data_IF_945827954074
#
_entry.id   IF_945827954074
#
_cell.length_a   1.000
_cell.length_b   1.000
_cell.length_c   1.000
_cell.angle_alpha   90.00
_cell.angle_beta   90.00
_cell.angle_gamma   90.00
#
_symmetry.space_group_name_H-M   'P 1'
#
loop_
_entity.id
_entity.type
_entity.pdbx_description
1 polymer ?
#
# COMPACT_ATOMS: atom_id res chain seq x y z
N UNK A 1 8.58 11.40 -17.37
CA UNK A 1 8.93 10.20 -15.84
C UNK A 1 8.49 11.46 -14.55
N UNK A 2 8.93 12.45 -14.68
CA UNK A 2 8.99 13.38 -13.32
C UNK A 2 7.26 13.73 -13.42
N UNK A 3 6.58 14.31 -14.27
CA UNK A 3 5.43 14.85 -14.50
C UNK A 3 4.84 14.01 -14.06
N UNK A 4 4.98 12.77 -14.34
CA UNK A 4 3.63 11.70 -13.88
C UNK A 4 3.96 11.16 -12.44
N UNK A 5 5.15 11.30 -12.08
CA UNK A 5 5.23 10.75 -10.65
C UNK A 5 5.39 11.67 -9.74
N UNK A 6 6.08 12.97 -10.24
CA UNK A 6 6.45 13.85 -8.91
C UNK A 6 8.08 13.93 -8.95
N UNK A 7 8.48 12.14 -8.31
CA UNK A 7 9.54 12.37 -7.69
C UNK A 7 10.10 10.73 -8.59
N UNK A 8 11.13 10.62 -9.28
CA UNK A 8 11.96 9.97 -10.37
C UNK A 8 13.06 9.44 -9.10
N UNK A 9 12.52 7.82 -8.88
CA UNK A 9 13.75 6.99 -8.39
C UNK A 9 13.89 5.91 -9.01
N UNK A 10 15.06 4.84 -8.49
CA UNK A 10 15.49 3.68 -8.97
C UNK A 10 14.42 2.85 -9.14
N UNK A 11 13.55 2.79 -8.24
CA UNK A 11 12.33 1.61 -8.24
C UNK A 11 11.13 2.41 -9.35
N UNK A 12 11.02 4.03 -9.55
CA UNK A 12 9.89 4.36 -10.60
C UNK A 12 10.58 4.11 -11.89
N UNK A 13 11.71 3.94 -12.12
CA UNK A 13 12.68 3.64 -13.54
C UNK A 13 12.35 2.48 -13.66
N UNK A 14 12.74 1.56 -13.00
CA UNK A 14 13.13 0.02 -12.71
C UNK A 14 11.61 -0.47 -13.44
N UNK A 15 10.16 -0.10 -12.43
CA UNK A 15 8.57 -0.06 -12.94
C UNK A 15 8.25 0.08 -14.13
N UNK A 16 8.83 0.76 -14.70
CA UNK A 16 8.63 1.42 -15.74
C UNK A 16 9.48 0.49 -16.89
N UNK A 17 10.42 0.02 -17.00
CA UNK A 17 11.28 -0.83 -17.84
C UNK A 17 11.77 -0.10 -18.77
N UNK A 18 12.39 1.14 -17.98
CA UNK A 18 13.32 2.30 -19.36
C UNK A 18 14.64 1.56 -19.71
N UNK A 19 14.99 0.94 -20.75
CA UNK A 19 15.91 0.80 -20.99
C UNK A 19 17.51 0.84 -20.46
N UNK A 20 18.48 0.30 -20.25
CA UNK A 20 19.60 0.52 -19.22
C UNK A 20 19.58 1.09 -17.88
N UNK A 21 17.72 1.47 -17.52
CA UNK A 21 17.65 1.58 -15.92
C UNK A 21 17.94 3.22 -15.92
N UNK A 22 18.37 3.65 -14.28
CA UNK A 22 18.24 4.69 -13.96
C UNK A 22 19.52 5.43 -14.40
N UNK A 23 20.64 4.48 -14.88
CA UNK A 23 21.60 5.18 -15.08
C UNK A 23 21.81 5.93 -16.48
N UNK A 24 20.92 5.41 -17.13
CA UNK A 24 20.73 5.89 -18.59
C UNK A 24 20.02 7.53 -18.72
N UNK A 25 19.34 7.95 -17.54
CA UNK A 25 18.27 8.94 -17.61
C UNK A 25 19.34 10.21 -16.76
N UNK A 26 20.28 9.58 -15.84
CA UNK A 26 20.62 10.43 -15.10
C UNK A 26 21.48 11.67 -15.54
N UNK A 27 21.85 11.50 -16.69
CA UNK A 27 22.75 12.99 -17.24
C UNK A 27 21.67 14.07 -17.38
N UNK A 28 20.27 13.42 -18.30
CA UNK A 28 19.32 14.62 -18.38
C UNK A 28 18.64 14.71 -17.01
N UNK A 29 18.47 14.10 -16.00
CA UNK A 29 17.92 14.35 -14.85
C UNK A 29 18.56 15.23 -13.99
N UNK A 30 20.67 15.40 -13.82
CA UNK A 30 21.23 16.16 -13.80
C UNK A 30 21.09 17.18 -14.43
N UNK A 31 20.60 17.29 -15.65
CA UNK A 31 20.93 18.54 -16.58
C UNK A 31 19.71 19.41 -15.99
N UNK A 32 18.62 18.89 -15.87
CA UNK A 32 17.21 19.30 -15.29
C UNK A 32 17.71 20.11 -14.00
N UNK A 33 17.73 19.67 -13.58
CA UNK A 33 18.62 20.13 -11.92
C UNK A 33 19.59 21.05 -11.85
N UNK A 34 20.21 21.20 -13.21
CA UNK A 34 21.32 22.36 -13.18
C UNK A 34 20.54 23.56 -13.73
N UNK A 35 19.52 23.34 -14.67
CA UNK A 35 18.28 24.37 -14.91
C UNK A 35 17.29 24.60 -14.35
N UNK A 36 17.31 24.09 -12.80
CA UNK A 36 16.67 24.37 -12.14
C UNK A 36 14.98 23.98 -12.25
N UNK A 37 14.68 23.21 -13.08
CA UNK A 37 13.53 22.42 -13.12
C UNK A 37 13.01 21.08 -12.43
N UNK A 38 14.29 20.71 -11.85
CA UNK A 38 14.37 19.60 -10.55
C UNK A 38 14.82 19.67 -9.77
N UNK A 39 15.06 19.31 -8.66
CA UNK A 39 15.82 19.07 -7.03
C UNK A 39 16.01 17.70 -7.33
N UNK A 40 17.08 17.67 -6.66
CA UNK A 40 17.79 16.47 -6.06
C UNK A 40 18.21 16.42 -4.45
N UNK A 41 17.54 15.10 -4.14
CA UNK A 41 17.47 15.02 -2.62
C UNK A 41 16.63 13.60 -2.37
N UNK A 42 16.92 13.15 -1.19
CA UNK A 42 15.85 12.28 -0.46
C UNK A 42 14.60 12.65 -0.07
N UNK A 43 13.93 11.86 -1.17
CA UNK A 43 12.25 12.36 -0.73
C UNK A 43 11.43 11.43 -0.40
N UNK A 44 11.72 10.32 -0.80
CA UNK A 44 11.16 8.90 0.00
C UNK A 44 11.96 8.21 0.83
N UNK A 45 11.53 7.73 2.11
CA UNK A 45 12.41 7.28 2.95
C UNK A 45 12.80 5.65 2.90
N UNK A 46 13.83 4.94 2.93
CA UNK A 46 13.85 3.28 2.42
C UNK A 46 14.81 3.50 1.73
N UNK A 47 14.58 4.46 -0.05
CA UNK A 47 14.69 4.05 -1.05
C UNK A 47 16.00 4.44 -1.32
N UNK A 48 17.30 3.81 -1.97
CA UNK A 48 18.59 4.23 -1.85
C UNK A 48 19.11 5.07 -3.44
N UNK A 49 20.10 5.69 -3.01
CA UNK A 49 20.91 6.77 -4.66
C UNK A 49 19.91 7.66 -4.74
N UNK A 50 20.48 8.59 -5.62
CA UNK A 50 19.57 9.82 -5.91
C UNK A 50 18.41 9.74 -6.40
N UNK A 51 17.52 10.68 -6.16
CA UNK A 51 15.94 11.08 -6.38
C UNK A 51 16.42 12.30 -6.80
N UNK A 52 15.22 12.48 -7.70
CA UNK A 52 14.69 14.07 -8.23
C UNK A 52 13.47 14.03 -8.29
N UNK A 53 13.36 15.24 -7.89
CA UNK A 53 11.43 15.80 -7.72
C UNK A 53 11.52 17.36 -8.84
N UNK A 54 10.20 17.38 -9.28
CA UNK A 54 9.91 18.92 -9.66
C UNK A 54 9.42 19.44 -8.23
N UNK A 55 9.75 20.70 -8.41
CA UNK A 55 9.50 21.38 -6.99
C UNK A 55 7.70 21.80 -6.77
N UNK A 56 7.15 21.70 -7.05
CA UNK A 56 5.74 21.68 -7.38
C UNK A 56 5.22 20.02 -6.76
N UNK A 57 6.22 19.31 -6.71
CA UNK A 57 5.93 17.70 -6.26
C UNK A 57 6.57 17.77 -4.37
N UNK A 58 7.58 18.59 -4.07
CA UNK A 58 8.07 18.96 -2.75
C UNK A 58 6.97 19.79 -2.45
N UNK A 59 6.84 20.66 -2.55
CA UNK A 59 5.71 21.60 -1.64
C UNK A 59 4.30 21.00 -1.49
N UNK A 60 4.15 20.14 -2.37
CA UNK A 60 2.73 19.49 -2.24
C UNK A 60 2.98 18.37 -1.69
N UNK A 61 4.23 17.56 -1.00
CA UNK A 61 4.81 16.20 0.07
C UNK A 61 4.65 17.20 1.15
N UNK A 62 5.20 18.72 1.40
CA UNK A 62 5.02 19.58 2.39
C UNK A 62 3.16 19.66 3.21
N UNK A 63 3.06 20.11 1.92
CA UNK A 63 1.12 20.32 2.23
C UNK A 63 0.67 19.10 2.50
N UNK A 64 0.30 17.79 1.86
CA UNK A 64 -0.11 16.72 2.78
C UNK A 64 0.70 15.92 3.63
N UNK A 65 1.66 16.59 4.57
CA UNK A 65 2.44 16.20 6.00
C UNK A 65 1.35 15.67 6.27
N UNK A 66 0.46 14.85 7.61
CA UNK A 66 -0.29 14.97 8.56
C UNK A 66 -0.27 16.32 9.33
N UNK A 67 -0.57 16.62 10.18
CA UNK A 67 -0.47 17.72 10.81
C UNK A 67 -0.35 16.81 12.48
N UNK A 68 -0.04 17.50 13.32
CA UNK A 68 0.17 16.80 14.83
C UNK A 68 -1.40 16.43 15.11
N UNK A 69 -1.49 15.02 15.15
CA UNK A 69 -2.90 14.32 15.41
C UNK A 69 -3.91 14.73 14.76
N UNK A 70 -3.59 14.74 13.67
CA UNK A 70 -4.58 14.25 12.56
C UNK A 70 -4.37 12.92 11.77
N UNK A 71 -4.63 11.88 12.61
CA UNK A 71 -5.03 10.35 11.49
C UNK A 71 -5.51 10.61 10.20
N UNK A 72 -5.12 10.16 9.31
CA UNK A 72 -5.54 9.88 8.05
C UNK A 72 -6.32 8.65 7.90
N UNK A 73 -7.06 9.27 6.92
CA UNK A 73 -8.37 8.14 7.45
C UNK A 73 -7.88 6.96 6.36
N UNK A 74 -8.21 5.96 6.73
CA UNK A 74 -7.36 4.60 6.31
C UNK A 74 -8.50 4.59 5.02
N UNK A 75 -7.22 3.94 3.65
CA UNK A 75 -7.33 3.62 1.91
C UNK A 75 -7.31 2.45 2.20
N UNK A 76 -8.65 1.63 1.22
CA UNK A 76 -7.93 0.51 0.33
C UNK A 76 -8.38 0.56 -1.05
N UNK A 77 -7.49 0.15 -1.43
CA UNK A 77 -7.17 0.69 -3.32
C UNK A 77 -6.76 -1.69 -3.82
N UNK A 78 -7.29 -1.30 -4.60
CA UNK A 78 -6.93 -2.91 -5.65
C UNK A 78 -5.52 -2.63 -5.71
N UNK A 79 -5.04 -3.87 -5.38
CA UNK A 79 -3.30 -4.16 -5.38
C UNK A 79 -2.68 -3.63 -6.85
N UNK A 80 -3.53 -3.84 -8.02
CA UNK A 80 -3.09 -3.12 -9.17
C UNK A 80 -3.33 -2.41 -9.54
N UNK A 81 -3.99 -1.59 -8.96
CA UNK A 81 -4.71 -0.14 -8.99
C UNK A 81 -2.84 0.96 -9.43
N UNK A 82 -2.86 1.39 -10.50
CA UNK A 82 -1.99 2.79 -10.18
C UNK A 82 -1.55 3.11 -9.66
N UNK A 83 -2.43 3.99 -8.86
CA UNK A 83 -2.45 4.76 -7.65
C UNK A 83 -1.81 4.03 -6.69
N UNK A 84 -1.86 2.92 -6.05
CA UNK A 84 -0.94 2.29 -5.29
C UNK A 84 0.30 1.96 -5.89
N UNK A 85 1.29 2.38 -4.66
CA UNK A 85 2.59 2.36 -5.28
C UNK A 85 3.48 1.49 -4.95
N UNK A 86 2.99 0.45 -3.89
CA UNK A 86 3.77 -0.64 -3.51
C UNK A 86 3.67 -1.88 -4.33
N UNK A 87 5.46 -2.61 -4.41
CA UNK A 87 5.57 -3.74 -5.57
C UNK A 87 5.41 -3.03 -6.82
N UNK A 88 5.51 -1.79 -7.25
CA UNK A 88 6.00 -1.01 -8.25
C UNK A 88 6.63 -0.12 -7.95
N UNK A 89 6.79 1.52 -7.64
CA UNK A 89 7.50 2.42 -7.09
C UNK A 89 7.91 2.16 -6.14
N UNK A 90 7.28 1.76 -5.20
CA UNK A 90 7.97 1.13 -3.51
C UNK A 90 7.61 -0.31 -3.08
N UNK A 91 8.82 -0.47 -2.92
CA UNK A 91 8.51 -2.32 -2.18
C UNK A 91 7.73 -2.28 -1.30
N UNK A 92 7.00 -3.59 -1.64
CA UNK A 92 5.91 -4.11 -0.31
C UNK A 92 6.89 -4.00 1.16
N UNK A 93 6.25 -3.56 1.86
CA UNK A 93 6.93 -4.15 3.46
C UNK A 93 7.37 -5.32 3.96
N UNK A 94 8.41 -5.26 4.32
CA UNK A 94 8.87 -7.10 4.67
C UNK A 94 9.00 -7.28 5.84
N UNK A 95 7.81 -8.00 5.99
CA UNK A 95 7.78 -8.66 7.40
C UNK A 95 7.86 -10.29 7.02
N UNK A 96 8.41 -10.78 7.86
CA UNK A 96 8.34 -12.32 7.81
C UNK A 96 6.99 -13.27 7.40
N UNK A 97 7.14 -14.24 6.53
CA UNK A 97 5.94 -14.86 5.74
C UNK A 97 5.02 -14.23 5.50
N UNK A 98 5.37 -12.77 5.45
CA UNK A 98 4.20 -12.21 4.47
C UNK A 98 4.73 -11.95 2.95
N UNK A 99 3.69 -12.08 2.05
CA UNK A 99 3.53 -12.28 0.16
C UNK A 99 2.55 -11.53 0.07
N UNK A 100 3.17 -10.20 -0.52
CA UNK A 100 1.89 -9.35 -1.10
C UNK A 100 2.62 -9.10 -2.88
N UNK A 101 1.56 -9.00 -3.56
CA UNK A 101 1.64 -8.74 -4.99
C UNK A 101 0.50 -7.71 -5.77
N UNK A 102 1.48 -7.57 -6.75
CA UNK A 102 0.45 -6.45 -7.36
C UNK A 102 -1.13 -7.48 -8.43
N UNK A 103 -1.91 -7.73 -7.93
CA UNK A 103 -2.35 -8.72 -8.85
C UNK A 103 -4.15 -8.33 -8.70
N UNK A 104 -5.08 -8.45 -9.49
CA UNK A 104 -5.74 -8.05 -10.17
C UNK A 104 -7.33 -9.32 -8.83
N UNK A 105 -8.25 -7.96 -8.39
CA UNK A 105 -8.82 -8.67 -7.37
C UNK A 105 -8.10 -9.10 -6.32
N UNK A 106 -6.41 -8.76 -5.62
CA UNK A 106 -6.67 -8.25 -4.72
C UNK A 106 -6.35 -6.91 -4.24
N UNK A 107 -6.48 -6.63 -2.73
CA UNK A 107 -6.46 -5.18 -2.36
C UNK A 107 -5.24 -5.23 -1.19
N UNK A 108 -4.95 -3.81 -1.24
CA UNK A 108 -4.46 -3.29 0.25
C UNK A 108 -4.98 -2.06 0.71
N UNK A 109 -4.82 -2.44 2.47
CA UNK A 109 -5.72 -1.02 3.31
C UNK A 109 -4.36 -0.63 3.59
N UNK A 110 -4.38 0.66 3.44
CA UNK A 110 -3.55 1.93 3.59
C UNK A 110 -3.56 2.29 5.11
N UNK A 111 -2.84 2.71 6.07
CA UNK A 111 -3.09 3.34 7.00
C UNK A 111 -2.04 4.53 7.05
N UNK A 112 -2.53 5.92 7.28
CA UNK A 112 -1.44 6.87 7.40
C UNK A 112 -0.33 7.00 5.65
N UNK A 113 -0.97 6.36 4.81
CA UNK A 113 -0.35 5.96 3.61
C UNK A 113 0.28 4.80 3.43
N UNK A 114 0.94 3.83 4.53
CA UNK A 114 1.47 3.13 4.71
C UNK A 114 0.95 1.51 4.41
N UNK A 115 1.20 0.62 3.96
CA UNK A 115 0.48 -1.01 3.26
C UNK A 115 0.37 -1.15 4.95
N UNK A 116 -0.88 -1.80 5.40
CA UNK A 116 -0.69 -2.14 6.40
C UNK A 116 -1.26 -3.91 6.78
N UNK A 117 -2.40 -3.85 5.72
CA UNK A 117 -3.20 -5.07 5.45
C UNK A 117 -3.25 -5.60 4.21
N UNK A 118 -2.54 -6.66 3.49
CA UNK A 118 -2.87 -7.16 2.30
C UNK A 118 -4.01 -8.20 2.10
N UNK A 119 -4.83 -8.14 1.24
CA UNK A 119 -6.03 -8.89 0.97
C UNK A 119 -5.90 -9.61 -0.19
N UNK A 120 -5.56 -11.12 -0.18
CA UNK A 120 -5.09 -11.53 -1.22
C UNK A 120 -6.75 -12.16 -2.22
N UNK A 121 -7.06 -12.24 -3.50
CA UNK A 121 -7.31 -12.57 -3.91
C UNK A 121 -8.88 -13.11 -4.15
N UNK A 122 -9.71 -12.67 -4.15
CA UNK A 122 -11.16 -12.75 -3.26
C UNK A 122 -11.41 -12.75 -1.87
N UNK A 123 -10.04 -12.24 -1.17
CA UNK A 123 -10.75 -11.92 0.16
C UNK A 123 -9.76 -13.44 0.80
N UNK A 124 -9.75 -14.53 0.56
CA UNK A 124 -9.50 -15.50 1.31
C UNK A 124 -8.47 -15.23 2.42
N UNK A 125 -7.41 -14.69 2.13
CA UNK A 125 -6.48 -14.76 2.93
C UNK A 125 -6.44 -13.22 3.51
N UNK A 126 -5.95 -13.25 4.79
CA UNK A 126 -5.53 -11.67 4.77
C UNK A 126 -4.30 -11.42 5.23
N UNK A 127 -2.82 -10.96 5.09
CA UNK A 127 -1.92 -11.14 5.47
C UNK A 127 -1.84 -9.21 6.18
N UNK A 128 -1.14 -9.57 6.86
CA UNK A 128 -0.69 -8.52 7.72
C UNK A 128 1.09 -7.74 7.26
N UNK A 129 1.19 -6.78 6.67
CA UNK A 129 2.05 -5.84 6.15
C UNK A 129 2.97 -5.91 7.23
N UNK A 130 2.76 -5.20 8.44
CA UNK A 130 3.26 -5.36 9.64
C UNK A 130 3.29 -6.06 10.86
N UNK A 131 3.76 -5.57 12.01
CA UNK A 131 3.30 -6.77 13.16
C UNK A 131 1.98 -6.80 13.40
N UNK A 132 1.13 -7.47 13.75
CA UNK A 132 0.06 -7.84 13.87
C UNK A 132 -0.45 -6.75 15.52
N UNK A 133 -1.42 -5.56 15.58
CA UNK A 133 -1.56 -5.00 16.71
C UNK A 133 -3.07 -4.78 16.31
N UNK A 134 -3.64 -5.14 17.75
CA UNK A 134 -4.90 -4.94 17.64
C UNK A 134 -6.03 -3.40 17.42
N UNK A 135 -4.83 -2.38 17.44
CA UNK A 135 -5.82 -0.91 17.51
C UNK A 135 -5.65 -0.53 15.64
N UNK A 136 -4.47 -1.10 15.02
CA UNK A 136 -4.58 -0.71 13.43
C UNK A 136 -5.49 -2.08 12.92
N UNK A 137 -5.67 -3.28 13.02
CA UNK A 137 -5.91 -3.91 12.59
C UNK A 137 -7.44 -3.71 12.96
N UNK A 138 -8.02 -3.22 14.02
CA UNK A 138 -9.75 -2.65 14.06
C UNK A 138 -9.48 -1.84 12.96
N UNK A 139 -9.03 -1.04 13.14
CA UNK A 139 -9.04 0.31 11.57
C UNK A 139 -9.17 -0.06 9.96
N UNK A 140 -8.05 -1.15 9.93
CA UNK A 140 -7.94 -1.99 8.74
C UNK A 140 -9.24 -2.83 8.04
N UNK A 141 -9.72 -3.09 9.75
CA UNK A 141 -10.95 -4.76 9.28
C UNK A 141 -12.27 -3.31 8.80
N UNK A 142 -12.36 -2.72 9.79
CA UNK A 142 -13.67 -1.17 9.73
C UNK A 142 -13.40 -0.86 7.84
N UNK A 143 -12.26 -0.41 7.41
CA UNK A 143 -12.30 0.61 6.38
C UNK A 143 -12.50 -1.13 5.17
N UNK A 144 -11.82 -2.07 5.44
CA UNK A 144 -11.88 -3.36 4.44
C UNK A 144 -13.88 -3.39 4.58
N UNK A 145 -14.54 -3.46 5.77
CA UNK A 145 -15.66 -3.80 5.54
C UNK A 145 -16.41 -2.07 4.92
N UNK A 146 -15.83 -1.59 4.76
CA UNK A 146 -16.86 0.08 4.06
C UNK A 146 -16.56 -0.48 2.81
N UNK A 147 -15.14 -0.74 2.58
CA UNK A 147 -14.96 -0.97 1.04
C UNK A 147 -15.91 -2.03 0.28
N UNK A 148 -16.22 -3.06 0.84
CA UNK A 148 -16.71 -4.47 0.84
C UNK A 148 -18.47 -3.88 0.39
N UNK A 149 -19.15 -2.97 1.45
CA UNK A 149 -20.07 -2.74 1.38
C UNK A 149 -20.31 -1.65 0.15
N UNK A 150 -19.13 -0.70 0.17
CA UNK A 150 -19.79 0.24 -1.01
C UNK A 150 -19.48 -0.11 -2.89
N UNK A 151 -18.29 -1.07 -2.21
CA UNK A 151 -17.86 -1.82 -4.07
C UNK A 151 -19.20 -2.87 -4.50
N UNK A 152 -20.16 -2.72 -3.58
CA UNK A 152 -21.33 -4.01 -3.76
C UNK A 152 -20.87 -5.94 -3.95
N UNK A 153 -19.48 -5.85 -3.44
CA UNK A 153 -19.55 -7.15 -2.99
C UNK A 153 -20.12 -8.14 -1.91
N UNK A 154 -20.91 -8.83 -2.78
CA UNK A 154 -22.19 -10.24 -1.73
C UNK A 154 -21.63 -10.33 -0.86
N UNK A 155 -20.31 -11.09 -0.84
CA UNK A 155 -19.57 -11.79 0.34
C UNK A 155 -18.45 -12.06 0.53
N UNK A 156 -17.70 -11.57 1.39
CA UNK A 156 -16.10 -11.97 1.77
C UNK A 156 -16.31 -12.76 2.65
N UNK A 157 -14.95 -13.80 2.40
CA UNK A 157 -15.08 -15.04 2.75
C UNK A 157 -13.35 -14.89 3.60
N UNK A 158 -12.94 -15.04 4.68
CA UNK A 158 -11.86 -14.95 4.97
C UNK A 158 -11.40 -16.55 5.60
N UNK A 159 -10.73 -17.11 5.24
CA UNK A 159 -10.07 -18.16 5.48
C UNK A 159 -9.30 -18.92 6.36
N UNK A 160 -7.92 -17.94 5.79
CA UNK A 160 -6.72 -17.56 6.66
C UNK A 160 -6.57 -16.43 7.00
N UNK A 161 -5.94 -15.54 7.94
CA UNK A 161 -5.02 -15.17 8.78
C UNK A 161 -3.62 -15.09 8.41
N UNK A 162 -2.49 -14.67 8.18
CA UNK A 162 -1.09 -14.68 7.89
C UNK A 162 -1.11 -15.75 8.16
N UNK A 163 -0.80 -16.71 7.02
CA UNK A 163 -1.34 -18.01 6.20
C UNK A 163 -1.79 -19.32 7.34
N UNK A 164 -1.99 -18.82 8.19
CA UNK A 164 -2.94 -20.00 9.25
C UNK A 164 -4.33 -19.89 9.25
N UNK A 165 -4.95 -21.17 9.17
CA UNK A 165 -6.58 -21.18 9.36
C UNK A 165 -7.19 -19.89 10.29
N UNK A 166 -7.95 -19.43 9.58
CA UNK A 166 -8.39 -18.27 10.64
C UNK A 166 -8.98 -18.60 11.84
N UNK A 167 -9.27 -19.89 11.71
CA UNK A 167 -10.61 -20.48 12.83
C UNK A 167 -9.75 -20.51 14.04
N UNK A 168 -8.07 -20.62 14.22
CA UNK A 168 -7.20 -21.08 14.62
C UNK A 168 -6.32 -19.45 15.30
N UNK A 169 -6.57 -18.48 14.86
CA UNK A 169 -6.08 -17.45 14.69
C UNK A 169 -6.56 -16.00 15.97
N UNK A 170 -6.22 -15.41 16.39
CA UNK A 170 -6.56 -14.17 17.49
C UNK A 170 -7.31 -13.11 16.55
N UNK A 171 -6.90 -13.41 15.30
CA UNK A 171 -7.72 -12.29 14.54
C UNK A 171 -9.29 -12.51 14.42
N UNK A 172 -9.77 -13.06 15.12
CA UNK A 172 -11.47 -13.95 15.18
C UNK A 172 -11.99 -13.00 16.13
N UNK A 173 -11.74 -12.62 16.95
CA UNK A 173 -12.57 -11.98 17.72
C UNK A 173 -12.70 -10.34 16.92
N UNK A 174 -11.55 -9.86 16.07
CA UNK A 174 -11.70 -8.45 15.60
C UNK A 174 -12.49 -8.89 14.34
N UNK A 175 -12.94 -9.89 13.56
CA UNK A 175 -13.25 -10.24 12.52
C UNK A 175 -15.17 -10.22 13.08
N UNK A 176 -14.72 -10.42 14.01
CA UNK A 176 -16.46 -10.89 14.68
C UNK A 176 -17.02 -9.45 14.82
N UNK A 177 -16.42 -8.66 16.04
CA UNK A 177 -16.01 -7.04 15.71
C UNK A 177 -16.56 -6.27 14.63
N UNK A 178 -16.04 -6.56 13.54
CA UNK A 178 -15.95 -5.81 12.56
C UNK A 178 -17.26 -6.62 11.76
N UNK A 179 -18.25 -7.23 12.23
CA UNK A 179 -19.49 -8.27 11.39
C UNK A 179 -19.33 -8.68 10.49
N UNK A 180 -17.72 -9.85 11.01
CA UNK A 180 -18.30 -11.27 9.57
C UNK A 180 -18.81 -12.20 11.34
N UNK A 181 -19.33 -13.10 10.24
CA UNK A 181 -20.17 -14.45 11.26
C UNK A 181 -19.20 -15.26 11.26
N UNK A 182 -18.31 -15.86 12.43
CA UNK A 182 -17.62 -17.24 12.51
C UNK A 182 -18.36 -18.55 11.76
N UNK A 183 -17.28 -19.44 11.15
CA UNK A 183 -17.72 -20.16 11.01
C UNK A 183 -16.86 -21.72 10.89
N UNK A 184 -16.38 -22.99 10.99
CA UNK A 184 -16.30 -24.11 11.10
C UNK A 184 -14.53 -23.66 10.52
N UNK A 185 -14.49 -23.12 9.35
CA UNK A 185 -13.23 -23.37 8.51
C UNK A 185 -13.11 -21.37 8.36
N UNK A 186 -14.04 -21.07 8.05
CA UNK A 186 -13.80 -19.12 7.48
C UNK A 186 -14.76 -18.40 8.43
N UNK A 187 -14.27 -17.51 8.18
CA UNK A 187 -15.73 -15.91 8.85
C UNK A 187 -15.85 -15.18 7.55
N UNK A 188 -17.38 -15.09 7.70
CA UNK A 188 -17.83 -14.64 6.64
C UNK A 188 -18.55 -12.97 6.69
N UNK A 189 -18.30 -12.14 6.53
CA UNK A 189 -19.07 -10.90 6.08
C UNK A 189 -20.17 -10.83 4.71
N UNK A 190 -21.23 -10.56 5.06
CA UNK A 190 -22.16 -10.49 4.34
C UNK A 190 -23.05 -8.77 4.79
N UNK A 191 -22.72 -7.96 3.32
CA UNK A 191 -23.32 -6.25 3.42
C UNK A 191 -24.69 -6.15 3.47
#
# INVERSE_FOLDING_TARGET
MLERYGIVTRETVLAEGVPGGFSSLYGELSNLEMLGTARRGYFVEGLGGAQFALGGAVERLRELRPRDGEEAEPLVLSAADPAQPYGASLPWPKRAGARAARVAGAHVVLLGGEAALFVERGGRSLVPLREPEEAWMRQALAALVTHVRSAGVKRLAVERFDSEPVADTEIMPLLIEAGFVPGPRRAVLRP
#
